data_IF_901428746948
#
_entry.id   IF_901428746948
#
_cell.length_a   1.000
_cell.length_b   1.000
_cell.length_c   1.000
_cell.angle_alpha   90.00
_cell.angle_beta   90.00
_cell.angle_gamma   90.00
#
_symmetry.space_group_name_H-M   'P 1'
#
loop_
_entity.id
_entity.type
_entity.pdbx_description
1 polymer ?
#
# COMPACT_ATOMS: atom_id res chain seq x y z
N UNK A 1 -16.21 13.39 11.90
CA UNK A 1 -16.98 13.78 12.53
C UNK A 1 -16.54 15.59 12.63
N UNK A 2 -18.09 16.15 11.61
CA UNK A 2 -17.83 17.26 11.50
C UNK A 2 -18.09 17.91 12.73
N UNK A 3 -17.36 19.28 12.83
CA UNK A 3 -17.41 20.16 14.07
C UNK A 3 -19.03 20.82 13.66
N UNK A 4 -20.02 20.22 14.94
CA UNK A 4 -20.87 20.94 14.92
C UNK A 4 -20.68 22.05 15.27
N UNK A 5 -21.78 23.17 14.33
CA UNK A 5 -20.74 24.59 14.27
C UNK A 5 -21.38 25.03 15.69
N UNK A 6 -21.25 25.52 17.13
CA UNK A 6 -21.72 26.26 17.89
C UNK A 6 -22.57 26.95 17.85
N UNK A 7 -23.94 26.75 17.89
CA UNK A 7 -25.32 27.78 17.84
C UNK A 7 -24.39 28.38 18.46
N UNK A 8 -24.49 29.80 18.09
CA UNK A 8 -23.88 31.01 18.10
C UNK A 8 -25.69 31.42 18.35
N UNK A 9 -26.62 32.26 18.94
CA UNK A 9 -27.90 32.82 19.16
C UNK A 9 -28.10 34.15 18.65
N UNK A 10 -26.70 34.45 18.61
CA UNK A 10 -26.54 36.05 17.31
C UNK A 10 -26.57 35.82 16.60
N UNK A 11 -26.38 34.97 15.39
CA UNK A 11 -26.04 34.63 14.19
C UNK A 11 -27.43 34.31 13.40
N UNK A 12 -28.47 35.05 13.14
CA UNK A 12 -29.44 34.90 13.10
C UNK A 12 -29.49 34.85 11.02
N UNK A 13 -28.47 34.36 10.67
CA UNK A 13 -28.38 34.12 9.12
C UNK A 13 -29.50 33.12 8.50
N UNK A 14 -30.27 33.62 7.98
CA UNK A 14 -31.84 32.89 7.16
C UNK A 14 -30.60 31.97 6.33
N UNK A 15 -30.99 29.98 6.84
CA UNK A 15 -30.11 28.79 5.93
C UNK A 15 -30.78 29.34 4.26
N UNK A 16 -32.11 29.79 4.25
CA UNK A 16 -32.14 30.19 2.54
C UNK A 16 -31.51 31.69 1.98
N UNK A 17 -30.73 32.06 2.81
CA UNK A 17 -29.77 33.50 2.53
C UNK A 17 -28.01 33.24 2.40
N UNK A 18 -28.08 32.05 3.04
CA UNK A 18 -26.77 31.55 3.08
C UNK A 18 -26.14 31.01 2.34
N UNK A 19 -25.15 31.09 1.51
CA UNK A 19 -24.82 30.58 0.03
C UNK A 19 -23.85 29.23 0.60
N UNK A 20 -24.75 28.10 0.46
CA UNK A 20 -24.17 27.13 0.40
C UNK A 20 -23.40 25.92 -1.31
N UNK A 21 -22.52 25.97 -0.74
CA UNK A 21 -22.24 25.26 -2.12
C UNK A 21 -22.53 23.45 -2.21
N UNK A 22 -23.15 23.00 -2.91
CA UNK A 22 -24.09 21.56 -3.46
C UNK A 22 -23.15 21.19 -4.50
N UNK A 23 -22.42 20.00 -4.11
CA UNK A 23 -21.76 19.25 -5.50
C UNK A 23 -22.50 18.04 -5.49
N UNK A 24 -22.53 17.76 -6.61
CA UNK A 24 -23.48 16.54 -7.01
C UNK A 24 -22.41 15.74 -7.92
N UNK A 25 -22.41 14.77 -8.02
CA UNK A 25 -21.37 13.63 -8.93
C UNK A 25 -22.32 13.79 -10.41
N UNK A 26 -21.43 13.98 -11.64
CA UNK A 26 -21.82 13.79 -12.94
C UNK A 26 -21.20 12.95 -13.38
N UNK A 27 -21.68 12.14 -14.50
CA UNK A 27 -20.78 11.28 -14.91
C UNK A 27 -20.34 12.16 -16.14
N UNK A 28 -18.90 11.54 -16.39
CA UNK A 28 -18.10 12.76 -17.57
C UNK A 28 -18.36 11.51 -18.45
N UNK A 29 -19.13 12.47 -19.50
CA UNK A 29 -19.13 11.74 -21.28
C UNK A 29 -17.54 11.70 -21.81
N UNK A 30 -16.24 11.87 -21.19
CA UNK A 30 -15.51 11.50 -21.48
C UNK A 30 -14.92 10.56 -20.36
N UNK A 31 -15.16 9.34 -20.35
CA UNK A 31 -14.62 8.52 -18.93
C UNK A 31 -13.14 8.13 -18.76
N UNK A 32 -13.07 7.66 -18.07
CA UNK A 32 -11.58 7.92 -17.25
C UNK A 32 -10.91 6.78 -18.18
N UNK A 33 -9.70 7.48 -18.35
CA UNK A 33 -9.08 6.59 -19.03
C UNK A 33 -7.88 5.58 -18.37
N UNK A 34 -7.39 4.54 -18.30
CA UNK A 34 -6.34 3.95 -17.25
C UNK A 34 -5.48 3.15 -18.26
N UNK A 35 -4.17 3.58 -18.80
CA UNK A 35 -3.33 2.93 -19.65
C UNK A 35 -1.63 2.96 -18.50
N UNK A 36 -1.28 1.88 -18.88
CA UNK A 36 -0.05 1.24 -18.22
C UNK A 36 0.73 0.07 -19.00
N UNK A 37 1.72 -0.31 -18.16
CA UNK A 37 2.28 -1.80 -18.37
C UNK A 37 2.35 -2.10 -17.53
N UNK A 38 2.97 -3.33 -17.15
CA UNK A 38 3.14 -4.68 -16.37
C UNK A 38 4.50 -5.57 -16.67
N UNK A 39 5.55 -5.24 -15.69
CA UNK A 39 6.64 -6.66 -16.47
C UNK A 39 6.41 -7.33 -15.27
N UNK A 40 6.90 -8.82 -15.21
CA UNK A 40 6.74 -9.55 -13.96
C UNK A 40 7.76 -10.74 -15.00
N UNK A 41 9.14 -10.64 -14.11
CA UNK A 41 9.92 -11.73 -14.14
C UNK A 41 10.96 -12.40 -12.95
N UNK A 42 10.45 -13.93 -13.39
CA UNK A 42 10.66 -14.77 -12.18
C UNK A 42 12.33 -15.82 -12.89
N UNK A 43 13.28 -15.98 -11.78
CA UNK A 43 14.41 -16.67 -12.51
C UNK A 43 14.82 -17.63 -11.54
N UNK A 44 14.45 -18.99 -11.31
CA UNK A 44 15.16 -20.10 -11.02
C UNK A 44 16.87 -19.91 -11.16
N UNK A 45 17.23 -19.90 -10.04
CA UNK A 45 18.84 -19.87 -10.26
C UNK A 45 19.81 -21.61 -10.51
N UNK A 46 18.68 -22.75 -10.67
CA UNK A 46 19.48 -24.14 -11.38
C UNK A 46 20.62 -23.92 -11.67
N UNK A 47 21.39 -22.99 -13.05
CA UNK A 47 22.20 -22.88 -13.38
C UNK A 47 23.23 -23.05 -12.26
N UNK A 48 23.26 -22.39 -11.18
CA UNK A 48 24.50 -22.01 -10.18
C UNK A 48 24.66 -23.56 -9.87
N UNK A 49 26.12 -24.08 -9.69
CA UNK A 49 26.27 -24.75 -8.68
C UNK A 49 26.12 -25.13 -7.12
N UNK A 50 25.51 -26.37 -6.45
CA UNK A 50 25.40 -26.61 -5.11
C UNK A 50 24.93 -26.11 -4.27
N UNK A 51 24.27 -25.25 -3.62
CA UNK A 51 23.31 -24.60 -2.35
C UNK A 51 22.82 -23.60 -3.15
N UNK A 52 23.54 -23.08 -3.81
CA UNK A 52 22.89 -21.77 -5.03
C UNK A 52 21.96 -22.53 -6.29
N UNK A 53 21.94 -23.54 -6.29
CA UNK A 53 20.41 -23.85 -7.93
C UNK A 53 19.09 -23.29 -6.92
N UNK A 54 19.17 -24.12 -5.47
CA UNK A 54 17.93 -23.70 -4.94
C UNK A 54 17.21 -22.12 -4.85
N UNK A 55 18.36 -21.24 -4.80
CA UNK A 55 18.00 -20.01 -4.68
C UNK A 55 17.16 -19.37 -6.33
N UNK A 56 16.20 -18.16 -5.97
CA UNK A 56 15.79 -17.03 -7.06
C UNK A 56 15.25 -16.42 -6.95
N UNK A 57 14.82 -15.36 -7.79
CA UNK A 57 14.39 -13.93 -7.96
C UNK A 57 12.60 -14.17 -8.42
N UNK A 58 12.09 -13.57 -7.83
CA UNK A 58 11.03 -13.11 -8.31
C UNK A 58 10.67 -11.62 -8.51
N UNK A 59 10.32 -10.56 -9.65
CA UNK A 59 10.17 -9.51 -9.65
C UNK A 59 8.55 -9.12 -10.22
N UNK A 60 8.03 -7.88 -9.93
CA UNK A 60 6.72 -7.35 -10.74
C UNK A 60 7.58 -6.15 -10.50
N UNK A 61 7.03 -5.22 -11.61
CA UNK A 61 6.40 -3.74 -11.86
C UNK A 61 5.43 -3.52 -12.36
N UNK A 62 4.43 -3.01 -12.14
CA UNK A 62 3.76 -1.70 -12.89
C UNK A 62 4.00 -0.44 -12.78
N UNK A 63 3.21 0.24 -13.51
CA UNK A 63 3.55 1.44 -14.19
C UNK A 63 2.05 1.93 -14.66
N UNK A 64 1.03 2.79 -14.28
CA UNK A 64 -0.18 3.06 -14.37
C UNK A 64 -0.31 4.63 -14.49
N UNK A 65 -0.91 5.39 -15.47
CA UNK A 65 -1.32 6.37 -15.93
C UNK A 65 -2.70 6.66 -15.86
N UNK A 66 -3.51 7.76 -15.05
CA UNK A 66 -4.97 7.70 -15.19
C UNK A 66 -5.49 9.30 -14.31
N UNK A 67 -6.17 9.39 -15.67
CA UNK A 67 -6.69 10.95 -15.02
C UNK A 67 -7.48 10.71 -13.92
N UNK A 68 -7.52 11.50 -13.23
CA UNK A 68 -8.46 12.07 -11.87
C UNK A 68 -8.69 10.53 -10.87
N UNK A 69 -7.86 9.66 -11.30
CA UNK A 69 -8.22 8.13 -10.95
C UNK A 69 -7.98 8.29 -8.83
N UNK A 70 -8.62 7.92 -8.13
CA UNK A 70 -8.47 7.91 -6.66
C UNK A 70 -7.66 6.34 -6.63
N UNK A 71 -6.39 5.80 -5.59
CA UNK A 71 -6.51 4.56 -5.28
C UNK A 71 -5.04 3.97 -6.41
N UNK A 72 -4.93 4.53 -7.37
CA UNK A 72 -4.01 4.23 -8.64
C UNK A 72 -2.43 4.71 -7.55
N UNK A 73 -1.36 3.84 -7.47
CA UNK A 73 -0.15 4.33 -7.01
C UNK A 73 0.41 4.28 -8.82
N UNK A 74 0.93 5.54 -9.15
CA UNK A 74 1.75 5.55 -10.44
C UNK A 74 2.70 4.47 -10.85
N UNK A 75 3.45 4.18 -9.67
CA UNK A 75 4.33 3.31 -10.02
C UNK A 75 4.46 2.06 -8.86
N UNK A 76 4.61 0.96 -8.85
CA UNK A 76 4.33 0.00 -7.63
C UNK A 76 5.91 -0.98 -8.47
N UNK A 77 6.86 -1.98 -6.86
CA UNK A 77 7.44 -2.88 -7.25
C UNK A 77 7.30 -3.58 -6.33
N UNK A 78 7.48 -4.92 -6.83
CA UNK A 78 7.40 -5.94 -6.03
C UNK A 78 8.97 -6.62 -6.24
N UNK A 79 10.01 -7.21 -5.48
CA UNK A 79 10.90 -8.04 -5.39
C UNK A 79 11.02 -9.28 -4.57
N UNK A 80 11.32 -9.86 -4.95
CA UNK A 80 11.23 -11.40 -3.48
C UNK A 80 12.47 -12.38 -4.17
N UNK A 81 13.38 -12.04 -3.10
CA UNK A 81 14.48 -13.22 -3.05
C UNK A 81 13.99 -14.52 -2.32
N UNK A 82 14.37 -15.47 -3.01
CA UNK A 82 13.69 -16.84 -2.01
C UNK A 82 14.91 -17.95 -2.25
N UNK A 83 15.12 -19.03 -1.02
CA UNK A 83 15.57 -19.94 -1.10
C UNK A 83 14.54 -21.34 -0.90
N UNK A 84 14.47 -22.50 -1.91
CA UNK A 84 13.81 -22.99 -1.76
C UNK A 84 14.80 -24.97 -1.82
N UNK A 85 13.86 -25.44 -0.70
CA UNK A 85 14.75 -27.12 -0.66
C UNK A 85 14.07 -27.85 0.36
N UNK A 86 13.81 -29.07 0.40
CA UNK A 86 13.09 -30.14 0.38
C UNK A 86 13.22 -29.63 2.33
N UNK A 87 13.65 -29.89 3.05
CA UNK A 87 13.74 -29.35 4.74
C UNK A 87 13.86 -28.38 5.13
N UNK A 88 14.10 -26.95 4.29
CA UNK A 88 13.89 -25.69 4.87
C UNK A 88 13.99 -24.68 3.55
N UNK A 89 13.55 -23.68 3.64
CA UNK A 89 13.39 -22.29 2.90
C UNK A 89 12.94 -21.31 3.43
N UNK A 90 12.88 -20.07 2.67
CA UNK A 90 12.51 -18.80 3.30
C UNK A 90 12.87 -18.13 2.03
N UNK A 91 12.02 -16.31 2.42
CA UNK A 91 11.78 -15.49 1.15
C UNK A 91 11.70 -14.28 1.67
N UNK A 92 12.69 -13.35 1.03
CA UNK A 92 12.34 -12.12 1.76
C UNK A 92 11.54 -10.78 0.31
N UNK A 93 11.09 -10.48 0.41
CA UNK A 93 10.15 -9.70 0.08
C UNK A 93 10.40 -8.04 0.18
N UNK A 94 10.43 -7.26 -0.72
CA UNK A 94 10.77 -5.87 -0.86
C UNK A 94 9.00 -5.52 -1.86
N UNK A 95 8.39 -4.62 -1.04
CA UNK A 95 7.12 -4.17 -1.88
C UNK A 95 7.10 -2.16 -1.76
N UNK A 96 7.30 -1.64 -3.00
CA UNK A 96 6.78 -0.84 -3.04
C UNK A 96 6.02 -0.13 -4.20
N UNK A 97 5.10 0.82 -3.33
CA UNK A 97 4.12 1.80 -4.36
C UNK A 97 4.64 3.41 -4.28
N UNK A 98 4.43 4.13 -5.10
CA UNK A 98 4.16 5.36 -4.99
C UNK A 98 3.06 6.04 -4.30
N UNK A 99 3.19 7.21 -3.86
CA UNK A 99 2.05 8.19 -3.13
C UNK A 99 0.69 7.76 -3.96
N UNK A 100 -0.39 7.93 -3.59
CA UNK A 100 -1.19 7.66 -4.54
C UNK A 100 -2.87 8.78 -3.86
N UNK A 101 -3.65 9.26 -4.86
CA UNK A 101 -4.70 10.06 -4.80
C UNK A 101 -6.04 9.47 -3.95
N UNK A 102 -6.42 9.91 -2.95
CA UNK A 102 -7.84 9.17 -1.89
C UNK A 102 -8.70 9.83 -2.44
N UNK A 103 -8.22 11.56 -2.57
CA UNK A 103 -9.59 12.50 -3.06
C UNK A 103 -8.85 13.56 -3.70
N UNK A 104 -9.83 14.29 -4.46
CA UNK A 104 -9.81 15.77 -4.76
C UNK A 104 -11.07 16.08 -5.28
N UNK A 105 -11.28 17.20 -4.81
CA UNK A 105 -10.82 17.86 -3.85
C UNK A 105 -10.53 17.56 -2.20
N UNK A 106 -9.66 17.62 -1.90
CA UNK A 106 -9.54 16.86 -0.42
C UNK A 106 -10.51 17.57 0.56
N UNK A 107 -10.58 16.61 2.14
CA UNK A 107 -11.40 17.44 2.69
C UNK A 107 -10.93 18.23 3.89
N UNK A 108 -11.12 18.64 4.75
CA UNK A 108 -10.53 20.42 5.39
C UNK A 108 -10.08 21.12 4.89
N UNK A 109 -10.06 21.52 3.92
CA UNK A 109 -9.59 22.47 3.19
C UNK A 109 -8.56 22.44 2.30
N UNK A 110 -7.98 21.02 2.07
CA UNK A 110 -6.80 20.99 1.04
C UNK A 110 -7.42 20.60 -0.28
N UNK A 111 -6.32 20.95 -1.17
CA UNK A 111 -6.44 20.51 -2.63
C UNK A 111 -6.96 19.16 -3.03
N UNK A 112 -5.61 18.59 -2.59
CA UNK A 112 -5.86 17.06 -2.39
C UNK A 112 -5.49 16.40 -1.30
N UNK A 113 -6.62 15.03 -1.14
CA UNK A 113 -5.75 14.01 0.03
C UNK A 113 -4.87 12.67 -0.71
N UNK A 114 -3.88 12.44 -0.06
CA UNK A 114 -2.99 11.19 -0.88
C UNK A 114 -2.51 10.80 0.57
N UNK A 115 -2.54 9.29 -0.13
CA UNK A 115 -1.52 8.41 1.33
C UNK A 115 -0.30 7.95 0.46
N UNK A 116 0.93 8.00 1.66
CA UNK A 116 1.78 7.86 1.61
C UNK A 116 2.15 6.15 1.04
N UNK A 117 3.26 5.80 0.22
CA UNK A 117 3.39 4.56 -0.55
C UNK A 117 4.98 4.27 0.18
N UNK A 118 4.61 3.50 1.29
CA UNK A 118 6.16 2.62 1.96
C UNK A 118 6.33 1.75 0.95
N UNK A 119 7.83 1.64 1.48
CA UNK A 119 8.64 0.89 1.63
C UNK A 119 8.55 -0.41 2.42
N UNK A 120 7.98 -1.47 2.14
CA UNK A 120 7.74 -2.32 3.06
C UNK A 120 8.98 -3.60 3.00
N UNK A 121 9.31 -4.38 3.55
CA UNK A 121 10.12 -5.75 3.88
C UNK A 121 9.62 -6.51 4.85
N UNK A 122 8.99 -7.55 3.68
CA UNK A 122 8.55 -8.89 4.45
C UNK A 122 9.76 -10.17 4.84
N UNK A 123 9.28 -11.06 5.40
CA UNK A 123 10.38 -12.37 5.86
C UNK A 123 9.11 -13.53 5.58
N UNK A 124 8.95 -14.70 4.66
CA UNK A 124 8.66 -15.99 5.34
C UNK A 124 9.94 -17.00 5.28
N UNK A 125 9.54 -18.02 6.52
CA UNK A 125 10.57 -19.18 6.48
C UNK A 125 9.59 -20.37 7.16
N UNK A 126 10.47 -21.40 6.63
CA UNK A 126 9.75 -22.53 7.16
C UNK A 126 10.68 -23.58 7.22
N UNK A 127 10.67 -24.78 8.21
CA UNK A 127 11.69 -25.66 8.05
C UNK A 127 11.10 -26.80 8.29
N UNK A 128 10.79 -27.93 7.98
CA UNK A 128 10.03 -29.30 8.04
C UNK A 128 11.13 -30.45 9.19
N UNK A 129 10.53 -30.16 10.09
CA UNK A 129 11.51 -30.91 11.12
C UNK A 129 11.19 -32.57 11.06
N UNK A 130 10.18 -33.22 10.52
CA UNK A 130 9.59 -34.15 10.53
C UNK A 130 9.27 -34.63 8.69
N UNK A 131 8.66 -35.26 8.49
CA UNK A 131 7.58 -35.39 7.32
C UNK A 131 6.10 -35.03 7.87
N UNK A 132 6.01 -34.89 8.85
CA UNK A 132 4.79 -34.58 9.22
C UNK A 132 4.24 -33.36 10.09
N UNK A 133 5.97 -32.87 10.16
CA UNK A 133 5.44 -31.50 11.58
C UNK A 133 6.76 -30.61 10.75
N UNK A 134 5.98 -29.41 10.08
CA UNK A 134 6.57 -28.12 9.81
C UNK A 134 6.84 -26.90 11.09
N UNK A 135 7.80 -26.43 10.54
CA UNK A 135 7.61 -24.92 11.36
C UNK A 135 7.42 -23.97 10.37
N UNK A 136 7.13 -22.43 11.13
CA UNK A 136 6.97 -21.15 9.99
C UNK A 136 7.07 -20.28 11.05
N UNK A 137 8.02 -19.06 10.32
CA UNK A 137 8.05 -17.46 11.15
C UNK A 137 7.75 -16.74 9.71
N UNK A 138 6.97 -16.28 9.88
CA UNK A 138 6.95 -14.65 9.08
C UNK A 138 6.49 -13.47 9.79
N UNK A 139 7.51 -12.49 9.25
CA UNK A 139 7.84 -11.16 9.51
C UNK A 139 7.22 -10.05 8.62
N UNK A 140 5.79 -9.53 9.00
CA UNK A 140 5.43 -8.46 8.20
C UNK A 140 5.95 -6.90 8.79
N UNK A 141 6.27 -6.40 7.17
CA UNK A 141 6.88 -5.22 7.46
C UNK A 141 7.70 -4.91 8.80
N UNK A 142 8.97 -5.66 8.32
CA UNK A 142 10.19 -5.76 9.63
C UNK A 142 10.81 -4.53 9.41
N UNK A 143 11.01 -3.71 8.24
CA UNK A 143 11.52 -2.46 8.10
C UNK A 143 10.75 -1.04 9.04
N UNK A 144 9.83 -1.30 9.41
CA UNK A 144 8.88 -0.82 10.44
C UNK A 144 8.38 0.63 9.85
N UNK A 145 8.34 0.19 8.92
CA UNK A 145 7.25 1.52 8.35
C UNK A 145 5.90 1.86 8.85
N UNK A 146 5.76 3.29 8.60
CA UNK A 146 4.84 3.93 8.67
C UNK A 146 3.77 4.08 7.52
N UNK A 147 2.36 4.22 8.47
CA UNK A 147 1.02 4.66 7.04
C UNK A 147 0.66 6.20 7.07
N UNK A 148 0.98 6.71 6.13
CA UNK A 148 0.41 8.38 6.55
C UNK A 148 -0.48 8.73 5.62
N UNK A 149 -1.44 9.22 5.59
CA UNK A 149 -2.37 10.41 5.12
C UNK A 149 -2.05 11.74 4.87
N UNK A 150 -1.61 12.29 3.94
CA UNK A 150 -1.57 14.03 4.16
C UNK A 150 -2.48 14.55 3.07
N UNK A 151 -2.65 15.81 3.50
CA UNK A 151 -3.25 17.15 2.61
C UNK A 151 -2.57 17.85 1.67
N UNK A 152 -2.78 17.89 0.30
CA UNK A 152 -1.64 18.38 0.08
C UNK A 152 -2.26 20.41 0.09
N UNK A 153 -1.91 21.54 0.32
CA UNK A 153 -2.28 22.91 -0.30
C UNK A 153 -2.10 23.76 -1.62
N UNK A 154 -1.81 24.94 -1.97
CA UNK A 154 -1.40 25.01 -3.12
C UNK A 154 -0.09 25.00 -3.48
N UNK A 155 0.33 24.60 -4.33
CA UNK A 155 2.01 23.84 -4.67
C UNK A 155 2.18 22.90 -3.34
N UNK A 156 3.62 22.84 -3.00
CA UNK A 156 4.42 21.50 -2.13
C UNK A 156 4.10 21.70 -0.96
N UNK A 157 2.73 21.80 -0.38
CA UNK A 157 2.29 21.73 1.07
C UNK A 157 2.07 20.03 1.21
N UNK A 158 2.93 19.76 2.15
CA UNK A 158 2.39 18.33 2.98
C UNK A 158 2.26 18.48 4.15
N UNK A 159 0.86 18.38 4.46
CA UNK A 159 -0.37 18.41 5.58
C UNK A 159 -0.34 17.29 6.16
N UNK A 160 0.26 16.48 6.67
CA UNK A 160 -0.01 15.51 7.32
C UNK A 160 -1.25 15.45 8.27
N UNK A 161 -2.72 14.58 7.93
CA UNK A 161 -3.80 14.17 8.20
C UNK A 161 -3.75 13.03 9.11
N UNK A 162 -3.28 12.10 9.13
CA UNK A 162 -3.51 10.40 9.42
C UNK A 162 -1.59 10.13 9.65
N UNK A 163 -1.54 9.79 10.74
CA UNK A 163 -0.12 8.97 10.73
C UNK A 163 -0.68 7.53 11.83
N UNK A 164 -0.24 6.08 11.48
CA UNK A 164 -0.03 5.40 11.54
C UNK A 164 0.99 4.32 12.36
N UNK A 165 1.48 3.62 12.86
CA UNK A 165 1.95 2.99 13.22
C UNK A 165 2.19 1.67 13.63
N UNK A 166 1.76 0.37 12.98
CA UNK A 166 1.42 -0.88 13.50
C UNK A 166 3.26 -1.73 14.12
N UNK A 167 3.79 -1.06 13.74
CA UNK A 167 5.30 -2.16 13.66
C UNK A 167 5.47 -3.48 12.89
N UNK A 168 6.74 -3.75 12.53
CA UNK A 168 7.04 -4.68 12.51
C UNK A 168 6.46 -5.93 12.98
N UNK A 169 5.54 -7.04 12.51
CA UNK A 169 4.74 -8.06 13.48
C UNK A 169 5.23 -9.45 13.14
N UNK A 170 5.68 -10.57 14.19
CA UNK A 170 6.01 -11.88 13.91
C UNK A 170 5.06 -12.55 14.19
N UNK A 171 4.98 -13.30 13.30
CA UNK A 171 3.81 -14.81 13.53
C UNK A 171 5.10 -16.37 13.09
N UNK A 172 4.57 -17.20 14.10
CA UNK A 172 5.49 -18.31 14.60
C UNK A 172 4.30 -19.55 14.11
N UNK A 173 4.33 -20.37 12.87
CA UNK A 173 3.41 -21.49 13.20
C UNK A 173 4.15 -22.92 13.18
N UNK A 174 3.17 -23.90 13.54
CA UNK A 174 3.35 -25.29 13.55
C UNK A 174 2.14 -25.81 13.17
N UNK A 175 2.78 -26.63 11.94
CA UNK A 175 1.83 -27.32 10.93
C UNK A 175 2.16 -28.83 11.35
N UNK A 176 0.79 -29.91 11.28
CA UNK A 176 0.88 -31.01 11.32
C UNK A 176 0.17 -31.79 10.30
N UNK A 177 0.42 -32.55 9.25
CA UNK A 177 0.17 -33.18 8.13
C UNK A 177 -0.33 -34.32 8.84
N UNK A 178 -0.87 -35.40 8.02
CA UNK A 178 -1.73 -36.89 8.59
C UNK A 178 -1.28 -37.77 7.35
#
# INVERSE_FOLDING_TARGET
>A
MYADPQYDPSYNADPALVPYTFTIPVNSDEGNSVQGFELTYNQPFTFLPGWMSNLGIASNYTHVSADDSTGLSPNSYNVTLYYDQDKFGGRVSLNKRDDYLLSAPGGNGHVEERKYGPTHVDLAAFYNLTDHISLSLEGINISDEVERIYGTGYGDQDLTREYSHTGAQWFFGVRYKY
#
